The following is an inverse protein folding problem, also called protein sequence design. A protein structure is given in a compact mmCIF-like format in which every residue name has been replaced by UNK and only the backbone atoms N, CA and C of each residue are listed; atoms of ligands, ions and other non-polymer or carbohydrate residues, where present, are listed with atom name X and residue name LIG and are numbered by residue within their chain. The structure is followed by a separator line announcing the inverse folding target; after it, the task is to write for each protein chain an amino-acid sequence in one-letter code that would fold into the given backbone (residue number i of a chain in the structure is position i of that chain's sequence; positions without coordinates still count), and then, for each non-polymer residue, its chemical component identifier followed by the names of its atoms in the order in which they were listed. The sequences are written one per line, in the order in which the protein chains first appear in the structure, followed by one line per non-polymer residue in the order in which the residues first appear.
data_IF_272765635462
#
_entry.id   IF_272765635462
#
_cell.length_a   1.000
_cell.length_b   1.000
_cell.length_c   1.000
_cell.angle_alpha   90.00
_cell.angle_beta   90.00
_cell.angle_gamma   90.00
#
_symmetry.space_group_name_H-M   'P 1'
#
loop_
_entity.id
_entity.type
_entity.pdbx_description
1 polymer ?
#
# COMPACT_ATOMS: atom_id res chain seq x y z
N UNK A 1 -26.32 17.89 -9.03
CA UNK A 1 -26.09 16.17 -9.07
C UNK A 1 -24.66 16.91 -9.36
N UNK A 2 -23.46 16.25 -8.28
CA UNK A 2 -21.97 16.52 -8.60
C UNK A 2 -21.53 15.60 -9.16
N UNK A 3 -20.95 15.79 -10.65
CA UNK A 3 -20.48 15.03 -11.32
C UNK A 3 -18.89 14.45 -10.55
N UNK A 4 -18.70 13.31 -10.35
CA UNK A 4 -17.74 12.32 -9.61
C UNK A 4 -16.82 12.42 -10.83
N UNK A 5 -15.97 13.38 -10.74
CA UNK A 5 -14.70 13.50 -11.31
C UNK A 5 -13.77 12.36 -11.10
N UNK A 6 -13.57 11.25 -11.42
CA UNK A 6 -13.04 9.99 -10.88
C UNK A 6 -11.65 10.18 -10.82
N UNK A 7 -10.68 10.74 -9.55
CA UNK A 7 -9.98 10.59 -9.34
C UNK A 7 -9.24 9.70 -8.46
N UNK A 8 -8.52 9.29 -8.60
CA UNK A 8 -8.10 7.61 -8.06
C UNK A 8 -8.11 7.64 -6.74
N UNK A 9 -8.60 7.33 -6.00
CA UNK A 9 -8.96 7.25 -4.18
C UNK A 9 -7.98 6.37 -3.93
N UNK A 10 -6.60 5.46 -5.05
CA UNK A 10 -5.53 4.90 -3.82
C UNK A 10 -4.61 5.30 -4.54
N UNK A 11 -3.73 5.64 -3.69
CA UNK A 11 -2.07 5.82 -3.77
C UNK A 11 -1.23 4.38 -3.75
N UNK A 12 -0.84 3.98 -4.45
CA UNK A 12 0.23 2.96 -4.91
C UNK A 12 1.44 3.03 -5.14
N UNK A 13 2.00 3.08 -4.04
CA UNK A 13 3.89 3.07 -4.11
C UNK A 13 4.32 1.71 -4.21
N UNK A 14 5.31 1.20 -5.24
CA UNK A 14 6.07 0.56 -5.38
C UNK A 14 7.28 0.58 -4.74
N UNK A 15 7.99 -0.16 -3.82
CA UNK A 15 9.16 -0.43 -3.23
C UNK A 15 9.67 -1.93 -3.69
N UNK A 16 11.08 -1.86 -4.72
CA UNK A 16 11.69 -2.84 -4.94
C UNK A 16 13.05 -2.76 -4.15
N UNK A 17 13.70 -1.58 -3.41
CA UNK A 17 14.57 -1.89 -2.86
C UNK A 17 14.87 -2.06 -1.54
N UNK A 18 14.00 -2.21 -0.76
CA UNK A 18 14.28 -3.03 0.01
C UNK A 18 14.72 -2.38 1.22
N UNK A 19 15.30 -1.17 1.55
CA UNK A 19 16.01 -0.28 2.19
C UNK A 19 15.29 0.41 3.04
N UNK A 20 15.41 1.16 4.47
CA UNK A 20 14.49 1.18 5.40
C UNK A 20 14.48 2.64 4.88
N UNK A 21 15.18 3.55 4.03
CA UNK A 21 15.30 4.71 3.78
C UNK A 21 14.25 4.99 2.78
N UNK A 22 14.06 4.01 1.79
CA UNK A 22 13.36 4.01 0.52
C UNK A 22 11.94 3.33 1.65
N UNK A 23 11.81 2.85 2.02
CA UNK A 23 10.68 2.48 2.53
C UNK A 23 9.68 3.43 3.22
N UNK A 24 10.88 4.39 3.71
CA UNK A 24 10.33 5.90 4.83
C UNK A 24 9.35 7.08 3.93
N UNK A 25 10.79 6.69 2.76
CA UNK A 25 9.85 7.68 1.68
C UNK A 25 8.45 6.96 0.95
N UNK A 26 8.70 5.93 0.76
CA UNK A 26 7.23 5.66 0.53
C UNK A 26 6.41 5.69 0.81
N UNK A 27 6.16 5.67 2.69
CA UNK A 27 5.62 5.84 3.26
C UNK A 27 5.16 7.38 3.60
N UNK A 28 6.38 8.17 3.49
CA UNK A 28 5.81 9.59 3.36
C UNK A 28 5.01 10.17 2.40
N UNK A 29 5.62 9.57 1.07
CA UNK A 29 4.85 9.93 -0.32
C UNK A 29 3.11 9.29 -0.30
N UNK A 30 3.43 7.81 0.15
CA UNK A 30 2.05 7.92 0.53
C UNK A 30 0.78 8.90 1.72
N UNK A 31 1.52 9.21 2.96
CA UNK A 31 1.19 9.95 3.50
C UNK A 31 0.98 11.33 2.78
N UNK A 32 1.65 12.25 2.70
CA UNK A 32 1.74 13.57 1.46
C UNK A 32 0.48 13.80 0.46
N UNK A 33 0.32 12.21 -0.08
CA UNK A 33 -0.57 12.18 -1.66
C UNK A 33 -1.88 12.22 -0.68
N UNK A 34 -2.24 11.95 0.71
CA UNK A 34 -3.67 12.80 1.16
C UNK A 34 -4.69 12.02 0.63
N UNK A 35 -4.68 10.75 0.06
CA UNK A 35 -5.34 9.77 -0.88
C UNK A 35 -6.44 8.43 0.79
N UNK A 36 -7.55 8.12 0.30
CA UNK A 36 -7.97 8.08 1.65
C UNK A 36 -7.79 6.21 1.24
N UNK A 37 -7.43 5.54 0.12
CA UNK A 37 -6.84 4.33 0.24
C UNK A 37 -4.93 4.21 -0.01
N UNK A 38 -4.53 3.53 0.67
CA UNK A 38 -2.65 3.68 0.63
C UNK A 38 -1.99 2.17 0.83
N UNK A 39 -1.67 2.02 -0.22
CA UNK A 39 -1.22 0.27 -0.54
C UNK A 39 0.38 1.10 -1.18
N UNK A 40 1.19 -0.02 0.23
CA UNK A 40 2.56 -0.02 -0.22
C UNK A 40 3.17 -1.40 -1.16
N UNK A 41 3.47 -2.02 -1.70
CA UNK A 41 3.66 -2.85 -3.07
C UNK A 41 5.25 -3.38 -2.38
N UNK A 42 5.87 -4.46 -1.93
CA UNK A 42 7.65 -4.30 -1.44
C UNK A 42 7.34 -6.82 -1.79
N UNK A 43 8.66 -6.57 -1.53
CA UNK A 43 8.98 -8.07 -1.74
C UNK A 43 8.56 -8.71 -0.19
N UNK A 44 8.12 -10.34 -0.22
CA UNK A 44 8.02 -10.57 1.04
C UNK A 44 8.83 -10.20 2.10
N UNK A 45 10.51 -10.52 1.82
CA UNK A 45 11.50 -10.26 2.69
C UNK A 45 11.69 -9.36 3.73
N UNK A 46 11.08 -8.30 2.94
CA UNK A 46 10.66 -6.89 3.83
C UNK A 46 9.64 -6.05 4.58
N UNK A 47 8.66 -7.09 4.42
CA UNK A 47 7.09 -6.79 4.80
C UNK A 47 7.41 -6.29 6.29
N UNK A 48 7.90 -7.44 7.31
CA UNK A 48 8.21 -6.78 8.64
C UNK A 48 8.66 -5.67 8.58
N UNK A 49 10.12 -5.32 8.20
CA UNK A 49 10.68 -3.84 8.02
C UNK A 49 9.19 -2.75 7.98
N UNK A 50 9.07 -2.53 6.75
CA UNK A 50 7.77 -1.62 6.02
C UNK A 50 6.91 -2.03 7.01
N UNK A 51 6.14 -2.49 7.80
CA UNK A 51 5.30 -2.16 8.75
C UNK A 51 6.20 -1.71 10.02
N UNK A 52 7.17 -1.70 10.29
CA UNK A 52 7.96 -1.11 11.34
C UNK A 52 8.10 0.69 10.90
N UNK A 53 8.34 0.71 9.43
CA UNK A 53 8.93 1.85 8.90
C UNK A 53 7.29 2.76 9.19
N UNK A 54 6.46 2.07 8.45
CA UNK A 54 5.12 2.85 8.30
C UNK A 54 4.69 3.16 10.03
N UNK A 55 4.85 2.18 10.31
CA UNK A 55 4.38 2.75 12.26
C UNK A 55 5.28 3.85 12.85
N UNK A 56 6.40 3.48 12.23
CA UNK A 56 6.92 4.92 12.91
C UNK A 56 7.09 6.02 12.23
N UNK A 57 6.60 6.53 11.17
CA UNK A 57 5.94 7.68 9.99
C UNK A 57 4.63 7.86 10.25
N UNK A 58 3.66 6.78 11.11
CA UNK A 58 2.50 7.18 11.62
C UNK A 58 1.49 6.94 10.18
N UNK A 59 1.97 6.20 9.85
CA UNK A 59 1.01 6.20 8.53
C UNK A 59 0.05 4.76 8.49
N UNK A 60 -0.82 4.64 8.44
CA UNK A 60 -1.89 3.30 8.15
C UNK A 60 -2.05 2.92 6.36
N UNK A 61 -1.48 2.05 5.94
CA UNK A 61 -1.56 1.95 4.38
C UNK A 61 -1.42 -0.05 4.55
N UNK A 62 -2.05 -0.11 3.10
CA UNK A 62 -2.24 -1.96 3.12
C UNK A 62 -0.78 -2.06 2.64
N UNK A 63 0.08 -3.20 3.35
CA UNK A 63 1.14 -3.79 2.58
C UNK A 63 0.70 -4.19 1.45
N UNK A 64 1.23 -4.64 0.29
CA UNK A 64 0.69 -5.95 -0.62
C UNK A 64 2.15 -6.53 -0.81
N UNK A 65 2.70 -7.71 -1.06
CA UNK A 65 3.30 -8.46 -1.34
C UNK A 65 3.74 -8.74 -3.11
N UNK A 66 4.78 -8.41 -3.66
CA UNK A 66 5.13 -8.69 -4.83
C UNK A 66 5.59 -9.86 -5.36
N UNK A 67 6.28 -10.68 -4.89
CA UNK A 67 6.92 -11.72 -5.25
C UNK A 67 5.32 -13.04 -4.23
N UNK A 68 4.88 -13.92 -5.38
CA UNK A 68 4.15 -14.90 -5.09
C UNK A 68 2.68 -14.74 -5.76
N UNK A 69 2.36 -15.12 -7.06
CA UNK A 69 1.38 -15.05 -7.73
C UNK A 69 -0.27 -14.25 -7.10
N UNK A 70 -0.74 -13.83 -8.10
CA UNK A 70 -1.94 -13.01 -8.07
C UNK A 70 -2.94 -13.65 -7.29
N UNK A 71 -3.37 -13.21 -5.96
CA UNK A 71 -4.60 -13.39 -5.70
C UNK A 71 -5.38 -12.52 -5.86
N UNK A 72 -5.85 -12.78 -6.81
CA UNK A 72 -7.27 -12.57 -7.41
C UNK A 72 -7.95 -14.11 -6.82
N UNK A 73 -7.71 -14.23 -6.33
CA UNK A 73 -8.49 -16.12 -5.68
C UNK A 73 -9.35 -15.72 -4.27
N UNK A 74 -10.50 -15.82 -4.61
CA UNK A 74 -11.68 -15.09 -3.95
C UNK A 74 -12.12 -14.41 -3.14
N UNK A 75 -12.61 -13.02 -3.48
CA UNK A 75 -14.04 -12.53 -2.86
C UNK A 75 -14.99 -12.74 -4.05
N UNK A 76 -15.25 -14.16 -3.99
CA UNK A 76 -16.46 -14.54 -4.65
C UNK A 76 -16.99 -15.28 -3.13
N UNK A 77 -17.18 -14.83 -2.08
CA UNK A 77 -18.49 -15.45 -0.79
C UNK A 77 -19.52 -14.22 -0.82
N UNK A 78 -20.04 -14.12 -1.49
CA UNK A 78 -21.75 -13.99 -1.32
C UNK A 78 -22.27 -15.57 -0.69
N UNK A 79 -22.86 -15.63 0.70
CA UNK A 79 -23.82 -16.43 0.53
C UNK A 79 -23.91 -15.63 2.31
N UNK A 80 -25.36 -16.47 2.18
CA UNK A 80 -26.72 -15.69 3.52
C UNK A 80 -26.33 -15.91 4.72
#
# INVERSE_FOLDING_TARGET
MPIRCAYPRKAIEIERSSTLAGLEKAAKRLKDGGKPQKVLQLPQKDMAKAAKAMQNVGVGATIKNMGGVPKDVLLGKRKN
#
